data_IF_027809647119
#
_entry.id   IF_027809647119
#
_cell.length_a   1.000
_cell.length_b   1.000
_cell.length_c   1.000
_cell.angle_alpha   90.00
_cell.angle_beta   90.00
_cell.angle_gamma   90.00
#
_symmetry.space_group_name_H-M   'P 1'
#
loop_
_entity.id
_entity.type
_entity.pdbx_description
1 polymer ?
#
# COMPACT_ATOMS: atom_id res chain seq x y z
N UNK A 1 3.06 16.44 12.49
CA UNK A 1 3.84 15.79 12.13
C UNK A 1 5.37 16.95 12.41
N UNK A 2 5.33 17.61 11.89
CA UNK A 2 6.52 18.48 12.46
C UNK A 2 6.67 18.63 14.04
N UNK A 3 5.53 19.32 14.73
CA UNK A 3 5.92 19.49 16.14
C UNK A 3 6.10 18.49 17.14
N UNK A 4 5.09 17.03 16.83
CA UNK A 4 5.47 15.41 16.91
C UNK A 4 6.90 15.76 16.80
N UNK A 5 7.42 15.84 16.02
CA UNK A 5 8.99 15.17 15.55
C UNK A 5 9.34 16.52 16.58
N UNK A 6 9.89 17.76 16.46
CA UNK A 6 10.59 18.32 17.55
C UNK A 6 9.96 18.56 19.13
N UNK A 7 9.20 18.19 19.60
CA UNK A 7 8.97 17.61 20.88
C UNK A 7 9.56 16.29 21.08
N UNK A 8 9.47 15.33 20.59
CA UNK A 8 9.98 13.64 20.61
C UNK A 8 11.82 14.46 20.67
N UNK A 9 11.84 14.85 19.55
CA UNK A 9 13.72 15.62 19.60
C UNK A 9 14.07 16.04 20.78
N UNK A 10 13.51 17.12 21.43
CA UNK A 10 13.79 17.79 22.75
C UNK A 10 13.55 16.70 23.87
N UNK A 11 12.90 15.42 23.85
CA UNK A 11 12.86 14.45 25.12
C UNK A 11 14.50 13.61 24.34
N UNK A 12 15.13 13.90 23.65
CA UNK A 12 15.81 13.09 23.07
C UNK A 12 15.57 11.37 22.82
N UNK A 13 14.43 11.65 21.96
CA UNK A 13 13.79 10.75 21.32
C UNK A 13 13.39 10.77 19.43
N UNK A 14 14.50 10.30 18.93
CA UNK A 14 14.65 9.85 17.57
C UNK A 14 13.32 9.31 16.77
N UNK A 15 12.62 9.80 15.95
CA UNK A 15 11.52 9.64 15.29
C UNK A 15 12.28 9.18 13.81
N UNK A 16 12.33 8.29 13.00
CA UNK A 16 12.92 7.58 11.81
C UNK A 16 11.89 7.62 10.97
N UNK A 17 10.49 7.74 11.12
CA UNK A 17 9.55 7.58 10.04
C UNK A 17 8.05 7.88 10.80
N UNK A 18 7.04 7.89 9.98
CA UNK A 18 5.81 7.43 10.33
C UNK A 18 5.41 6.47 9.46
N UNK A 19 4.58 5.64 9.93
CA UNK A 19 3.49 5.01 9.16
C UNK A 19 1.52 5.76 9.26
N UNK A 20 1.01 5.45 8.31
CA UNK A 20 -0.46 5.88 8.44
C UNK A 20 -1.15 4.63 7.47
N UNK A 21 -2.69 5.24 7.86
CA UNK A 21 -3.45 4.25 7.16
C UNK A 21 -3.22 5.08 5.47
N UNK A 22 -3.95 4.37 4.47
CA UNK A 22 -3.73 4.84 3.11
C UNK A 22 -5.23 5.66 2.79
N UNK A 23 -5.43 6.78 3.92
CA UNK A 23 -6.58 7.87 3.41
C UNK A 23 -6.43 8.83 2.90
N UNK A 24 -6.95 9.40 1.90
CA UNK A 24 -5.92 10.61 1.07
C UNK A 24 -5.91 11.79 2.38
N UNK A 25 -6.25 11.89 3.12
CA UNK A 25 -5.66 13.02 3.49
C UNK A 25 -4.09 12.73 4.27
N UNK A 26 -3.99 11.56 4.92
CA UNK A 26 -2.87 10.99 5.29
C UNK A 26 -2.20 11.01 3.98
N UNK A 27 -2.60 10.86 3.18
CA UNK A 27 -1.25 10.72 1.94
C UNK A 27 -0.80 11.67 1.07
N UNK A 28 -1.70 12.94 1.63
CA UNK A 28 -1.62 14.40 1.34
C UNK A 28 -0.79 15.07 2.14
N UNK A 29 -1.20 14.61 3.75
CA UNK A 29 0.53 14.64 4.41
C UNK A 29 1.38 14.31 4.30
N UNK A 30 1.91 12.98 3.97
CA UNK A 30 3.32 12.26 3.69
C UNK A 30 3.80 12.92 2.60
N UNK A 31 2.71 13.26 1.33
CA UNK A 31 3.09 13.69 0.18
C UNK A 31 4.17 15.47 0.39
N UNK A 32 3.53 16.33 1.20
CA UNK A 32 3.97 17.52 1.62
C UNK A 32 4.95 17.61 2.61
N UNK A 33 5.10 16.55 2.86
CA UNK A 33 5.96 16.35 4.63
C UNK A 33 7.58 15.18 3.71
N UNK A 34 7.44 14.48 2.70
CA UNK A 34 8.14 14.03 1.99
C UNK A 34 8.58 14.73 0.54
N UNK A 35 8.44 15.87 0.39
CA UNK A 35 8.36 16.84 -0.97
C UNK A 35 8.33 15.82 -2.01
N UNK A 36 7.48 15.41 -1.85
CA UNK A 36 7.07 14.82 -3.13
C UNK A 36 6.18 15.31 -4.00
N UNK A 37 5.72 15.68 -4.98
CA UNK A 37 5.20 16.52 -5.80
C UNK A 37 4.75 17.53 -5.69
N UNK A 38 5.21 18.58 -4.04
CA UNK A 38 4.52 19.30 -3.63
C UNK A 38 5.45 19.81 -1.93
N UNK A 39 5.78 21.05 -1.26
CA UNK A 39 6.07 21.13 -0.05
C UNK A 39 5.40 22.08 1.09
N UNK A 40 5.47 22.21 2.00
CA UNK A 40 5.07 22.53 2.81
C UNK A 40 5.61 24.21 3.02
N UNK A 41 5.28 25.17 2.90
CA UNK A 41 5.58 26.36 2.55
C UNK A 41 6.17 27.15 2.98
N UNK A 42 6.21 27.06 4.67
CA UNK A 42 7.27 27.41 5.76
C UNK A 42 8.24 26.41 6.55
N UNK A 43 7.80 24.99 5.92
CA UNK A 43 9.20 24.14 6.62
C UNK A 43 9.56 23.47 5.64
N UNK A 44 11.29 23.90 5.35
CA UNK A 44 12.17 23.10 4.33
C UNK A 44 12.73 21.70 4.87
N UNK A 45 11.61 20.81 4.98
CA UNK A 45 12.48 19.49 5.72
C UNK A 45 13.71 18.72 5.24
N UNK A 46 13.66 19.01 3.87
CA UNK A 46 15.34 18.66 3.88
C UNK A 46 16.19 19.16 4.26
N UNK A 47 16.13 20.64 4.13
CA UNK A 47 17.42 21.54 5.03
C UNK A 47 17.54 21.17 6.45
N UNK A 48 16.43 20.26 7.31
CA UNK A 48 16.90 19.97 8.77
C UNK A 48 18.13 19.97 8.72
N UNK A 49 18.62 20.06 10.21
CA UNK A 49 19.71 19.47 10.56
C UNK A 49 20.19 17.56 11.19
N UNK A 50 18.81 17.09 11.08
CA UNK A 50 19.02 15.67 11.10
C UNK A 50 18.39 14.89 9.86
N UNK A 51 18.16 15.70 8.76
CA UNK A 51 18.23 15.21 7.69
C UNK A 51 19.29 14.07 7.53
N UNK A 52 18.98 12.73 6.91
CA UNK A 52 19.81 11.88 6.45
C UNK A 52 19.87 11.84 4.90
N UNK A 53 20.75 10.95 4.61
CA UNK A 53 20.88 10.64 3.06
C UNK A 53 20.41 9.06 2.83
N UNK A 54 19.49 9.06 1.69
CA UNK A 54 19.19 7.38 1.32
C UNK A 54 19.82 7.34 0.40
N UNK A 55 20.19 6.21 0.26
CA UNK A 55 21.12 5.80 -1.08
C UNK A 55 20.04 4.60 -2.15
N UNK A 56 19.36 5.61 -3.37
CA UNK A 56 18.45 5.39 -4.07
C UNK A 56 19.19 4.57 -4.87
N UNK A 57 18.99 3.58 -5.51
CA UNK A 57 19.47 2.37 -6.55
C UNK A 57 18.38 3.31 -7.75
N UNK A 58 19.29 3.55 -8.94
CA UNK A 58 18.87 4.13 -10.22
C UNK A 58 17.89 3.16 -10.97
N UNK A 59 17.82 2.11 -10.55
CA UNK A 59 17.51 0.86 -11.50
C UNK A 59 15.78 0.48 -11.76
N UNK A 60 14.72 1.79 -10.91
CA UNK A 60 13.69 1.69 -11.28
C UNK A 60 13.50 2.99 -11.49
N UNK A 61 13.25 3.39 -12.87
CA UNK A 61 12.85 4.51 -13.24
C UNK A 61 11.24 5.29 -13.03
N UNK A 62 10.69 4.44 -12.59
CA UNK A 62 9.38 4.77 -11.87
C UNK A 62 9.34 4.73 -10.15
N UNK A 63 10.76 4.26 -9.75
CA UNK A 63 10.92 4.34 -8.00
C UNK A 63 10.71 6.40 -8.21
N UNK A 64 10.35 6.99 -7.37
CA UNK A 64 10.54 8.41 -6.98
C UNK A 64 10.63 9.02 -5.34
N UNK A 65 12.04 8.74 -4.77
CA UNK A 65 12.67 9.75 -3.77
C UNK A 65 13.41 10.03 -3.80
N UNK A 66 13.48 11.60 -3.03
CA UNK A 66 14.30 12.57 -2.89
C UNK A 66 15.16 11.72 -1.78
N UNK A 67 16.72 12.04 -2.41
CA UNK A 67 18.01 11.41 -1.54
C UNK A 67 18.07 11.69 -0.45
N UNK A 68 17.87 12.94 -0.15
CA UNK A 68 17.41 13.84 1.58
C UNK A 68 16.15 13.70 2.34
N UNK A 69 15.77 12.70 3.06
CA UNK A 69 14.83 12.72 3.83
C UNK A 69 15.21 13.08 5.20
N UNK A 70 14.50 13.91 6.07
CA UNK A 70 14.21 13.71 7.26
C UNK A 70 13.40 12.28 7.92
N UNK A 71 12.24 11.85 7.42
CA UNK A 71 11.86 10.88 7.61
C UNK A 71 11.43 10.02 6.63
N UNK A 72 11.13 8.58 7.16
CA UNK A 72 10.38 7.74 6.06
C UNK A 72 9.02 7.70 6.23
N UNK A 73 8.17 7.50 5.46
CA UNK A 73 6.77 7.45 5.37
C UNK A 73 6.54 5.68 4.65
N UNK A 74 6.01 5.40 5.39
CA UNK A 74 5.03 3.58 5.12
C UNK A 74 3.68 3.92 5.37
N UNK A 75 2.97 3.31 4.29
CA UNK A 75 1.32 3.07 4.36
C UNK A 75 1.51 2.09 4.93
N UNK A 76 -0.18 1.44 5.81
CA UNK A 76 -0.58 0.65 6.51
C UNK A 76 -0.02 -0.50 5.37
N UNK A 77 0.21 -1.66 5.07
CA UNK A 77 0.45 -2.69 4.07
C UNK A 77 -0.74 -3.49 4.48
N UNK A 78 -1.58 -3.89 5.86
CA UNK A 78 -3.25 -4.18 5.49
C UNK A 78 -4.20 -3.52 4.56
N UNK A 79 -3.84 -2.30 4.99
CA UNK A 79 -4.95 -1.24 4.54
C UNK A 79 -4.77 -1.17 3.14
N UNK A 80 -3.54 -1.44 1.83
CA UNK A 80 -3.03 -1.39 1.07
C UNK A 80 -4.11 -3.05 0.65
N UNK A 81 -3.49 -4.24 0.50
CA UNK A 81 -3.98 -5.18 0.47
C UNK A 81 -5.10 -5.36 0.17
N UNK A 82 -5.70 -4.53 1.43
CA UNK A 82 -7.68 -5.03 1.67
C UNK A 82 -8.52 -4.04 0.42
N UNK A 83 -7.87 -2.99 0.02
CA UNK A 83 -7.99 -1.77 -0.98
C UNK A 83 -7.32 -2.00 -2.27
N UNK A 84 -6.37 -3.19 -2.48
CA UNK A 84 -6.38 -4.13 -3.78
C UNK A 84 -7.49 -5.24 -4.18
N UNK A 85 -7.72 -5.92 -2.78
CA UNK A 85 -8.90 -6.93 -2.71
C UNK A 85 -9.93 -6.07 -3.09
N UNK A 86 -10.43 -4.96 -2.54
CA UNK A 86 -11.96 -4.20 -2.82
C UNK A 86 -11.92 -3.96 -4.25
N UNK A 87 -10.70 -3.04 -4.85
CA UNK A 87 -10.96 -3.12 -6.36
C UNK A 87 -10.69 -4.31 -7.24
N UNK A 88 -10.11 -5.45 -7.05
CA UNK A 88 -10.54 -6.17 -7.74
C UNK A 88 -11.88 -6.76 -7.69
N UNK A 89 -12.68 -7.08 -6.52
CA UNK A 89 -13.71 -7.20 -6.23
C UNK A 89 -14.87 -6.06 -6.59
N UNK A 90 -14.63 -4.59 -7.16
CA UNK A 90 -15.39 -4.09 -7.45
C UNK A 90 -16.20 -4.07 -8.45
N UNK A 91 -17.71 -3.65 -8.75
CA UNK A 91 -18.43 -3.82 -9.88
C UNK A 91 -18.34 -2.73 -10.46
N UNK A 92 -17.88 -1.36 -10.09
CA UNK A 92 -17.85 0.13 -10.34
C UNK A 92 -16.43 0.72 -11.02
N UNK A 93 -15.13 -0.27 -10.52
CA UNK A 93 -13.87 0.32 -10.53
C UNK A 93 -12.86 -0.81 -11.01
N UNK A 94 -12.18 -0.27 -12.10
CA UNK A 94 -11.42 -1.43 -12.99
C UNK A 94 -10.11 -1.47 -12.06
N UNK A 95 -9.52 -2.69 -12.54
CA UNK A 95 -8.49 -2.85 -11.86
C UNK A 95 -7.66 -3.41 -13.18
N UNK A 96 -6.63 -2.70 -13.74
CA UNK A 96 -5.88 -3.08 -14.83
C UNK A 96 -4.02 -3.16 -14.46
N UNK A 97 -3.15 -4.20 -15.15
CA UNK A 97 -2.22 -4.29 -14.48
C UNK A 97 -1.55 -4.53 -15.96
N UNK A 98 -1.18 -3.47 -16.32
CA UNK A 98 -0.52 -3.11 -18.11
C UNK A 98 -1.80 -2.94 -19.03
N UNK A 99 -1.80 -3.74 -20.04
CA UNK A 99 -3.06 -3.62 -20.32
C UNK A 99 -4.17 -4.98 -20.27
N UNK A 100 -3.86 -5.47 -19.39
CA UNK A 100 -4.59 -6.66 -18.97
C UNK A 100 -5.68 -6.30 -17.71
N UNK A 101 -6.94 -6.20 -17.98
CA UNK A 101 -7.98 -6.10 -17.32
C UNK A 101 -8.09 -7.26 -16.24
N UNK A 102 -7.99 -7.30 -14.97
CA UNK A 102 -8.67 -8.07 -13.85
C UNK A 102 -9.95 -8.24 -13.25
N UNK A 103 -10.64 -9.20 -13.93
CA UNK A 103 -12.25 -9.03 -13.39
C UNK A 103 -12.41 -10.20 -12.23
N UNK A 104 -13.46 -10.28 -11.60
CA UNK A 104 -13.68 -10.63 -10.26
C UNK A 104 -14.57 -12.30 -11.02
N UNK A 105 -14.71 -12.22 -12.44
CA UNK A 105 -15.21 -13.65 -13.18
C UNK A 105 -13.76 -14.54 -12.84
N UNK A 106 -12.65 -14.13 -13.18
CA UNK A 106 -11.54 -14.91 -13.08
C UNK A 106 -11.24 -15.66 -12.08
N UNK A 107 -11.88 -15.22 -11.10
CA UNK A 107 -12.19 -15.94 -9.51
C UNK A 107 -12.98 -16.65 -9.51
N UNK A 108 -14.15 -16.82 -10.15
CA UNK A 108 -15.49 -17.17 -10.28
C UNK A 108 -15.28 -18.58 -10.92
N UNK A 109 -14.15 -18.29 -12.41
CA UNK A 109 -13.84 -19.75 -13.02
C UNK A 109 -12.76 -20.72 -12.43
N UNK A 110 -11.71 -20.11 -11.24
CA UNK A 110 -11.30 -21.06 -10.56
C UNK A 110 -12.36 -21.88 -9.63
N UNK A 111 -13.09 -20.86 -8.66
CA UNK A 111 -13.69 -21.59 -7.88
C UNK A 111 -15.10 -22.51 -8.51
N UNK A 112 -15.51 -22.32 -9.51
CA UNK A 112 -16.07 -23.41 -10.49
C UNK A 112 -15.79 -24.26 -10.89
N UNK A 113 -14.33 -24.49 -11.38
CA UNK A 113 -13.90 -25.22 -12.55
C UNK A 113 -13.80 -26.41 -11.63
N UNK A 114 -14.02 -27.50 -12.98
CA UNK A 114 -14.41 -29.41 -12.34
C UNK A 114 -13.23 -30.04 -12.26
N UNK A 115 -12.04 -29.17 -12.78
CA UNK A 115 -10.39 -29.89 -13.01
C UNK A 115 -10.04 -29.69 -11.66
N UNK A 116 -10.26 -28.68 -10.70
CA UNK A 116 -9.76 -28.01 -9.86
C UNK A 116 -10.87 -28.15 -8.38
N UNK A 117 -10.26 -28.91 -6.92
CA UNK A 117 -11.33 -28.84 -6.12
C UNK A 117 -10.93 -27.58 -5.62
N UNK A 118 -12.20 -27.37 -4.21
CA UNK A 118 -11.26 -26.57 -2.91
C UNK A 118 -10.12 -26.85 -2.26
N UNK A 119 -9.91 -27.94 -2.06
CA UNK A 119 -8.78 -28.56 -1.51
C UNK A 119 -7.70 -28.02 -2.21
N UNK A 120 -7.48 -27.92 -3.61
CA UNK A 120 -6.73 -27.61 -4.70
C UNK A 120 -6.05 -26.12 -4.32
N UNK A 121 -7.44 -25.34 -4.71
CA UNK A 121 -6.99 -24.08 -4.83
C UNK A 121 -7.26 -22.86 -3.43
N UNK A 122 -8.14 -23.19 -2.36
CA UNK A 122 -8.26 -23.12 -0.79
C UNK A 122 -9.59 -21.99 -0.92
N UNK A 123 -10.15 -21.38 -2.06
CA UNK A 123 -11.06 -20.42 -2.27
C UNK A 123 -12.17 -20.85 -1.72
N UNK A 124 -13.17 -19.71 -1.16
CA UNK A 124 -14.65 -20.12 -0.90
C UNK A 124 -15.43 -18.48 -1.71
N UNK A 125 -16.97 -19.00 -1.91
CA UNK A 125 -17.87 -17.54 -2.18
C UNK A 125 -17.37 -16.77 -1.34
N UNK A 126 -17.96 -17.12 -0.15
CA UNK A 126 -17.39 -15.83 0.86
C UNK A 126 -15.99 -14.82 0.78
N UNK A 127 -14.79 -15.51 0.25
CA UNK A 127 -13.84 -15.05 0.17
C UNK A 127 -14.26 -14.26 -0.93
N UNK A 128 -14.51 -13.54 -1.70
CA UNK A 128 -15.13 -13.39 -3.02
C UNK A 128 -16.36 -12.02 -2.72
N UNK A 129 -16.59 -12.20 -2.18
CA UNK A 129 -17.95 -11.36 -1.44
C UNK A 129 -17.53 -10.04 -1.24
N UNK A 130 -17.38 -9.17 -1.83
CA UNK A 130 -17.97 -7.68 -1.73
C UNK A 130 -18.16 -6.82 -0.73
N UNK A 131 -18.87 -7.70 -0.31
CA UNK A 131 -19.19 -7.14 1.31
C UNK A 131 -18.48 -6.88 2.41
N UNK A 132 -18.14 -8.26 2.32
CA UNK A 132 -16.79 -8.25 3.55
C UNK A 132 -15.82 -7.06 3.29
N UNK A 133 -15.80 -5.81 3.42
CA UNK A 133 -14.86 -5.03 2.35
C UNK A 133 -13.56 -5.69 3.56
N UNK A 134 -13.13 -5.30 5.02
CA UNK A 134 -12.45 -5.47 5.66
C UNK A 134 -11.89 -7.09 5.83
N UNK A 135 -12.36 -7.97 5.83
CA UNK A 135 -11.87 -9.23 5.79
C UNK A 135 -10.37 -9.70 5.08
N UNK A 136 -9.30 -9.55 6.15
CA UNK A 136 -8.09 -9.35 5.27
C UNK A 136 -7.54 -10.80 5.31
N UNK A 137 -8.27 -12.07 5.83
CA UNK A 137 -8.22 -13.39 5.87
C UNK A 137 -8.23 -13.99 4.47
N UNK A 138 -9.51 -13.48 3.69
CA UNK A 138 -9.97 -13.53 2.21
C UNK A 138 -8.54 -12.69 1.35
N UNK A 139 -8.06 -12.16 1.74
CA UNK A 139 -6.85 -11.18 1.42
C UNK A 139 -5.54 -12.35 1.35
N UNK A 140 -5.58 -12.73 2.26
CA UNK A 140 -4.13 -13.80 2.14
C UNK A 140 -4.40 -14.68 1.46
N UNK A 141 -5.68 -15.55 1.31
CA UNK A 141 -5.94 -16.53 0.38
C UNK A 141 -5.64 -16.40 -1.34
N UNK A 142 -6.44 -14.69 -1.66
CA UNK A 142 -6.21 -14.71 -2.65
C UNK A 142 -4.87 -14.10 -3.50
N UNK A 143 -4.03 -13.61 -2.25
CA UNK A 143 -2.85 -13.63 -2.82
C UNK A 143 -1.65 -14.50 -2.47
N UNK A 144 -2.16 -15.71 -2.20
CA UNK A 144 -1.24 -17.12 -1.86
C UNK A 144 -0.68 -17.44 -3.06
N UNK A 145 0.71 -18.01 -2.92
CA UNK A 145 1.34 -18.36 -3.82
C UNK A 145 1.10 -19.79 -4.07
N UNK A 146 0.25 -20.34 -3.70
CA UNK A 146 -0.81 -21.74 -3.54
C UNK A 146 -1.83 -21.45 -4.30
N UNK A 147 -2.28 -20.66 -4.87
CA UNK A 147 -3.35 -20.33 -5.77
C UNK A 147 -3.18 -20.85 -6.56
N UNK A 148 -2.23 -20.79 -7.20
CA UNK A 148 -1.66 -21.34 -8.90
C UNK A 148 -0.98 -22.19 -9.09
N UNK A 149 -0.68 -23.12 -7.87
CA UNK A 149 -0.14 -24.65 -7.98
C UNK A 149 -0.62 -25.59 -8.81
N UNK A 150 -1.62 -24.98 -10.00
CA UNK A 150 -2.18 -25.47 -10.60
C UNK A 150 -2.10 -25.75 -11.44
#
# INVERSE_FOLDING_TARGET
>A
MVDIFNQCLQRNIRIIGFSTDADAKYLRAMRLMSVFFGSLPNFQVHQHPQAFQIKTTLRWPWFYLREQQLLLFFQDSTHMVTKWRNRLLSSTAELCLGNQFILISHLHDIINNETYSKLDHGLTKSDINPKYRQNFSSCLKLTSADLFKI
#
